data_IF_687449672376
#
_entry.id   IF_687449672376
#
_cell.length_a   1.000
_cell.length_b   1.000
_cell.length_c   1.000
_cell.angle_alpha   90.00
_cell.angle_beta   90.00
_cell.angle_gamma   90.00
#
_symmetry.space_group_name_H-M   'P 1'
#
loop_
_entity.id
_entity.type
_entity.pdbx_description
1 polymer ?
#
# COMPACT_ATOMS: atom_id res chain seq x y z
N UNK A 1 -6.91 -13.07 11.66
CA UNK A 1 -7.08 -12.72 9.76
C UNK A 1 -5.78 -12.33 9.67
N UNK A 2 -5.21 -12.39 8.84
CA UNK A 2 -4.33 -12.10 7.63
C UNK A 2 -4.65 -11.69 6.61
N UNK A 3 -4.34 -10.77 6.18
CA UNK A 3 -5.28 -10.30 4.37
C UNK A 3 -3.70 -10.71 3.34
N UNK A 4 -3.68 -10.73 2.55
CA UNK A 4 -2.50 -10.81 1.35
C UNK A 4 -1.85 -12.20 1.61
N UNK A 5 -2.44 -13.31 2.15
CA UNK A 5 -0.83 -14.00 2.55
C UNK A 5 -0.54 -14.50 1.66
N UNK A 6 -0.88 -14.72 0.06
CA UNK A 6 0.09 -14.90 -1.08
C UNK A 6 1.57 -14.19 -1.10
N UNK A 7 1.62 -12.88 -0.53
CA UNK A 7 2.69 -12.15 -0.38
C UNK A 7 3.49 -12.38 0.93
N UNK A 8 4.57 -11.81 0.42
CA UNK A 8 5.88 -11.78 1.24
C UNK A 8 5.69 -11.52 2.69
N UNK A 9 5.05 -9.95 2.91
CA UNK A 9 4.42 -10.02 4.10
C UNK A 9 3.85 -10.72 4.84
N UNK A 10 2.64 -11.18 4.43
CA UNK A 10 1.26 -11.93 4.97
C UNK A 10 2.23 -13.26 5.76
N UNK A 11 2.56 -13.82 4.56
CA UNK A 11 3.86 -15.28 5.32
C UNK A 11 5.22 -14.84 5.67
N UNK A 12 5.39 -13.70 5.81
CA UNK A 12 6.53 -13.51 7.43
C UNK A 12 5.51 -13.34 8.30
N UNK A 13 4.24 -12.54 8.65
CA UNK A 13 3.60 -12.39 9.65
C UNK A 13 3.25 -13.64 10.06
N UNK A 14 2.81 -14.25 9.36
CA UNK A 14 2.22 -15.91 9.59
C UNK A 14 2.93 -16.17 10.68
N UNK A 15 4.66 -16.74 10.25
CA UNK A 15 5.72 -17.14 10.39
C UNK A 15 6.07 -16.89 11.80
N UNK A 16 6.36 -15.89 12.31
CA UNK A 16 6.69 -14.94 13.19
C UNK A 16 5.50 -15.34 14.17
N UNK A 17 4.04 -15.13 14.02
CA UNK A 17 3.03 -15.76 14.85
C UNK A 17 3.25 -17.12 15.48
N UNK A 18 3.59 -18.49 14.30
CA UNK A 18 3.21 -19.87 14.87
C UNK A 18 4.01 -19.90 15.35
N UNK A 19 5.76 -19.11 15.31
CA UNK A 19 6.45 -19.76 16.01
C UNK A 19 6.73 -18.84 17.66
N UNK A 20 6.10 -17.65 17.40
CA UNK A 20 5.78 -17.31 19.37
C UNK A 20 4.68 -17.39 19.51
N UNK A 21 4.00 -17.90 19.10
CA UNK A 21 1.95 -17.94 19.42
C UNK A 21 1.75 -19.48 18.70
N UNK A 22 2.24 -21.06 18.83
CA UNK A 22 1.72 -21.69 18.35
C UNK A 22 0.46 -22.44 18.33
N UNK A 23 -0.45 -22.40 19.21
CA UNK A 23 -1.82 -22.19 19.32
C UNK A 23 -2.77 -21.10 18.71
N UNK A 24 -2.34 -20.25 18.36
CA UNK A 24 -2.70 -19.21 17.33
C UNK A 24 -3.50 -19.89 16.30
N UNK A 25 -4.99 -19.62 15.77
CA UNK A 25 -5.52 -19.76 14.23
C UNK A 25 -5.40 -18.73 13.99
N UNK A 26 -4.49 -19.27 12.23
CA UNK A 26 -3.86 -18.07 11.37
C UNK A 26 -5.39 -18.42 10.33
N UNK A 27 -6.04 -17.33 10.19
CA UNK A 27 -7.04 -17.36 9.17
C UNK A 27 -6.37 -16.25 7.96
N UNK A 28 -5.78 -17.08 6.41
CA UNK A 28 -5.48 -16.06 5.54
C UNK A 28 -6.68 -16.10 4.35
N UNK A 29 -6.44 -14.74 4.16
CA UNK A 29 -7.15 -14.51 3.03
C UNK A 29 -6.08 -13.64 1.56
N UNK A 30 -6.51 -14.44 1.03
CA UNK A 30 -6.08 -13.23 -0.55
C UNK A 30 -6.62 -13.03 -1.91
N UNK A 31 -6.41 -12.66 -2.65
CA UNK A 31 -7.28 -12.50 -3.88
C UNK A 31 -7.02 -13.76 -5.14
N UNK A 32 -5.97 -13.85 -4.81
CA UNK A 32 -5.14 -15.58 -5.77
C UNK A 32 -4.99 -16.61 -4.99
N UNK A 33 -5.95 -17.90 -6.23
CA UNK A 33 -5.69 -18.77 -5.42
C UNK A 33 -4.25 -19.75 -5.49
N UNK A 34 -3.17 -19.53 -6.19
CA UNK A 34 -1.83 -19.65 -6.36
C UNK A 34 -0.65 -19.19 -5.74
N UNK A 35 -0.91 -19.65 -4.52
CA UNK A 35 0.15 -19.02 -3.73
C UNK A 35 1.05 -19.99 -2.58
N UNK A 36 2.21 -20.20 -1.88
CA UNK A 36 2.88 -20.95 -1.19
C UNK A 36 2.18 -20.61 0.33
N UNK A 37 1.21 -19.49 0.71
CA UNK A 37 0.83 -19.03 1.86
C UNK A 37 -0.18 -20.14 3.07
N UNK A 38 -0.76 -21.04 1.91
CA UNK A 38 -1.25 -22.23 2.64
C UNK A 38 -0.42 -23.40 3.36
N UNK A 39 0.82 -23.20 3.56
CA UNK A 39 1.82 -24.03 4.66
C UNK A 39 1.41 -23.48 5.53
N UNK A 40 1.52 -21.72 5.77
CA UNK A 40 1.68 -21.11 6.80
C UNK A 40 0.65 -20.97 7.83
N UNK A 41 -0.94 -21.09 7.22
CA UNK A 41 -2.17 -21.07 7.88
C UNK A 41 -3.16 -22.21 8.47
N UNK A 42 -3.97 -21.80 9.04
CA UNK A 42 -4.98 -22.80 9.26
C UNK A 42 -6.47 -23.32 8.42
N UNK A 43 -6.32 -21.87 8.17
CA UNK A 43 -7.46 -21.91 7.16
C UNK A 43 -7.60 -20.82 6.06
N UNK A 44 -7.93 -21.09 4.46
CA UNK A 44 -7.61 -19.71 3.86
C UNK A 44 -9.21 -19.55 3.34
N UNK A 45 -9.18 -18.37 2.94
CA UNK A 45 -10.75 -17.82 1.88
C UNK A 45 -10.00 -17.37 1.03
N UNK A 46 -10.67 -17.46 -0.25
CA UNK A 46 -10.41 -16.42 -1.24
C UNK A 46 -11.14 -15.36 -0.78
N UNK A 47 -10.92 -13.62 -1.55
CA UNK A 47 -11.81 -12.92 -1.11
C UNK A 47 -11.48 -12.01 -2.44
N UNK A 48 -12.40 -10.93 -3.13
CA UNK A 48 -12.14 -9.98 -3.95
C UNK A 48 -11.26 -9.22 -3.75
N UNK A 49 -10.62 -8.69 -4.91
CA UNK A 49 -9.33 -7.56 -5.03
C UNK A 49 -9.95 -6.66 -3.72
N UNK A 50 -9.16 -6.05 -2.74
CA UNK A 50 -9.45 -4.35 -2.44
C UNK A 50 -9.72 -3.32 -3.53
N UNK A 51 -10.00 -3.41 -4.60
CA UNK A 51 -10.37 -2.10 -5.21
C UNK A 51 -12.05 -2.81 -5.60
N UNK A 52 -12.29 -4.12 -5.36
CA UNK A 52 -13.90 -3.89 -5.81
C UNK A 52 -14.75 -3.93 -4.02
N UNK A 53 -16.25 -3.47 -4.93
CA UNK A 53 -17.04 -2.85 -3.46
C UNK A 53 -17.00 -3.61 -2.56
N UNK A 54 -17.06 -5.01 -3.22
CA UNK A 54 -17.70 -6.62 -2.45
C UNK A 54 -16.23 -6.71 -1.17
N UNK A 55 -15.71 -6.43 -1.14
CA UNK A 55 -14.27 -6.34 -0.67
C UNK A 55 -14.13 -6.54 1.03
N UNK A 56 -14.71 -5.53 1.14
CA UNK A 56 -14.86 -5.32 2.61
C UNK A 56 -16.41 -5.94 3.12
N UNK A 57 -17.09 -5.98 2.64
CA UNK A 57 -17.86 -6.44 2.98
C UNK A 57 -17.92 -8.17 3.35
N UNK A 58 -17.02 -8.95 2.41
CA UNK A 58 -16.29 -10.14 2.51
C UNK A 58 -15.47 -10.25 3.42
N UNK A 59 -14.70 -8.98 4.07
CA UNK A 59 -13.58 -9.05 4.96
C UNK A 59 -14.63 -9.50 6.51
N UNK A 60 -15.58 -7.95 6.34
CA UNK A 60 -16.72 -8.24 7.47
C UNK A 60 -17.34 -9.69 8.01
N UNK A 61 -17.72 -10.50 6.84
CA UNK A 61 -18.75 -11.43 6.87
C UNK A 61 -17.72 -12.15 7.40
N UNK A 62 -15.90 -12.62 7.31
CA UNK A 62 -15.52 -13.81 7.27
C UNK A 62 -14.35 -13.12 9.14
N UNK A 63 -14.68 -11.61 9.50
CA UNK A 63 -14.69 -11.66 10.99
C UNK A 63 -15.77 -12.08 11.68
N UNK A 64 -16.57 -12.27 11.77
CA UNK A 64 -18.12 -12.71 12.10
C UNK A 64 -18.08 -14.36 12.52
N UNK A 65 -18.08 -14.95 10.59
CA UNK A 65 -17.97 -15.98 10.78
C UNK A 65 -17.54 -17.17 11.28
N UNK A 66 -16.04 -16.70 11.20
CA UNK A 66 -14.72 -17.07 11.54
C UNK A 66 -14.50 -16.58 13.45
N UNK A 67 -15.19 -16.01 13.74
CA UNK A 67 -14.91 -15.46 14.90
C UNK A 67 -13.72 -14.80 15.46
N UNK A 68 -12.95 -14.10 14.03
CA UNK A 68 -11.64 -13.35 14.36
C UNK A 68 -11.55 -12.45 15.48
N UNK A 69 -10.79 -12.72 16.04
CA UNK A 69 -10.20 -11.53 17.30
C UNK A 69 -9.46 -10.58 16.54
N UNK A 70 -8.39 -10.70 15.70
CA UNK A 70 -7.15 -9.34 15.40
C UNK A 70 -7.37 -9.77 13.30
N UNK A 71 -7.14 -8.71 12.77
CA UNK A 71 -7.18 -8.75 11.42
C UNK A 71 -5.82 -7.98 11.29
N UNK A 72 -4.87 -8.12 10.17
CA UNK A 72 -3.58 -8.06 10.06
C UNK A 72 -3.60 -7.16 8.37
N UNK A 73 -3.76 -6.14 7.68
CA UNK A 73 -4.11 -6.05 6.47
C UNK A 73 -2.55 -5.72 5.93
N UNK A 74 -1.84 -6.53 5.02
CA UNK A 74 -0.95 -6.47 4.72
C UNK A 74 -0.64 -5.49 3.57
N UNK A 75 -1.53 -5.63 2.71
CA UNK A 75 -0.62 -4.83 1.22
C UNK A 75 -1.71 -2.97 0.99
N UNK A 76 -0.94 -2.23 0.54
CA UNK A 76 -1.02 -1.01 0.22
C UNK A 76 -2.65 -0.62 0.42
N UNK A 77 -2.78 -1.49 -1.02
CA UNK A 77 -4.14 -1.28 -1.62
C UNK A 77 -5.12 -1.65 -0.28
N UNK A 78 -4.80 -2.63 0.12
CA UNK A 78 -5.76 -3.00 1.25
C UNK A 78 -6.25 -1.84 2.07
N UNK A 79 -4.93 -1.13 2.92
CA UNK A 79 -4.97 -0.40 3.67
C UNK A 79 -5.53 0.79 3.18
N UNK A 80 -5.70 1.28 2.04
CA UNK A 80 -6.19 2.31 1.41
C UNK A 80 -8.02 2.01 1.53
N UNK A 81 -8.35 1.25 1.52
CA UNK A 81 -9.72 0.93 1.71
C UNK A 81 -10.21 0.54 3.36
N UNK A 82 -9.37 0.27 4.02
CA UNK A 82 -9.72 -0.18 5.80
C UNK A 82 -9.90 0.62 6.38
N UNK A 83 -10.11 2.29 6.06
CA UNK A 83 -10.43 3.09 7.27
C UNK A 83 -11.80 2.78 7.70
N UNK A 84 -12.48 2.01 7.11
CA UNK A 84 -14.52 1.88 7.77
C UNK A 84 -14.07 0.90 8.57
N UNK A 85 -13.04 -0.18 8.01
CA UNK A 85 -13.15 -1.16 9.07
C UNK A 85 -12.62 -0.79 10.53
N UNK A 86 -11.70 -0.05 10.36
CA UNK A 86 -10.25 0.33 11.75
C UNK A 86 -11.27 0.86 12.53
N UNK A 87 -12.18 1.84 11.71
CA UNK A 87 -13.02 3.02 12.67
C UNK A 87 -14.38 2.20 13.53
N UNK A 88 -14.78 0.40 12.83
CA UNK A 88 -15.66 -0.29 13.24
C UNK A 88 -14.83 -1.39 14.32
N UNK A 89 -13.92 -1.62 14.16
CA UNK A 89 -13.43 -2.55 15.56
C UNK A 89 -12.51 -2.16 16.46
N UNK A 90 -11.65 -0.69 16.01
CA UNK A 90 -10.59 -0.26 17.18
C UNK A 90 -9.27 -0.66 16.33
N UNK A 91 -8.11 -0.02 16.71
CA UNK A 91 -6.73 0.10 16.57
C UNK A 91 -6.83 -1.30 17.25
N UNK A 92 -7.33 -1.61 18.14
CA UNK A 92 -7.02 -3.39 19.34
C UNK A 92 -7.51 -4.51 18.35
N UNK A 93 -8.00 -4.10 17.14
CA UNK A 93 -8.39 -5.58 16.40
C UNK A 93 -8.26 -5.83 15.54
N UNK A 94 -7.59 -4.10 14.80
CA UNK A 94 -7.29 -3.97 13.36
C UNK A 94 -6.03 -3.43 13.54
N UNK A 95 -4.84 -4.10 13.10
CA UNK A 95 -3.28 -4.16 13.48
C UNK A 95 -2.96 -3.18 12.12
N UNK A 96 -3.05 -2.22 12.64
CA UNK A 96 -2.54 -1.34 11.15
C UNK A 96 -1.61 0.01 11.63
N UNK A 97 -0.90 1.06 11.10
CA UNK A 97 -0.18 2.30 11.85
C UNK A 97 -0.90 3.19 11.99
N UNK A 98 -2.82 3.15 12.11
CA UNK A 98 -3.54 4.27 12.06
C UNK A 98 -3.75 5.09 11.12
N UNK A 99 -5.04 5.52 10.87
CA UNK A 99 -5.54 6.41 9.72
C UNK A 99 -4.87 7.35 9.43
N UNK A 100 -3.91 8.45 10.30
CA UNK A 100 -3.50 9.44 10.14
C UNK A 100 -2.06 8.87 9.33
N UNK A 101 -1.44 7.76 9.61
CA UNK A 101 -0.32 7.36 9.11
C UNK A 101 -0.64 6.48 7.25
N UNK A 102 -1.57 5.44 7.83
CA UNK A 102 -2.29 5.51 5.93
C UNK A 102 -2.07 6.17 5.34
N UNK A 103 -2.93 7.11 5.70
CA UNK A 103 -3.52 8.22 4.27
C UNK A 103 -2.33 9.26 4.10
N UNK A 104 -1.10 9.13 4.99
CA UNK A 104 0.21 9.71 4.57
C UNK A 104 1.06 8.88 4.13
N UNK A 105 1.03 7.39 4.16
CA UNK A 105 1.87 6.77 3.46
C UNK A 105 1.22 6.34 2.14
N UNK A 106 -0.20 6.28 1.99
CA UNK A 106 -0.61 5.97 0.64
C UNK A 106 -0.48 6.92 -0.63
N UNK A 107 -0.32 8.53 0.24
CA UNK A 107 0.04 9.19 -1.36
C UNK A 107 1.78 9.77 -0.82
N UNK A 108 2.10 10.21 -1.47
CA UNK A 108 3.14 10.37 -2.04
C UNK A 108 3.92 11.88 -1.83
N UNK A 109 3.11 13.06 -2.03
CA UNK A 109 2.90 14.04 -1.61
C UNK A 109 2.68 15.01 -0.44
N UNK A 110 1.72 13.67 0.17
CA UNK A 110 1.84 14.03 1.69
C UNK A 110 2.83 13.79 2.45
N UNK A 111 3.68 12.20 1.94
CA UNK A 111 4.67 11.30 2.10
C UNK A 111 5.98 12.88 2.23
N UNK A 112 6.27 13.12 1.28
CA UNK A 112 6.83 14.45 1.29
C UNK A 112 7.41 15.53 1.92
N UNK A 113 5.75 15.72 2.42
CA UNK A 113 5.07 17.26 3.02
C UNK A 113 5.30 16.42 4.52
N UNK A 114 5.02 15.41 5.60
CA UNK A 114 5.54 15.21 6.08
C UNK A 114 6.92 15.22 6.41
N UNK A 115 7.81 14.68 5.74
CA UNK A 115 9.02 14.17 6.01
C UNK A 115 9.61 15.60 6.04
N UNK A 116 9.37 16.20 5.13
CA UNK A 116 9.80 17.94 4.84
C UNK A 116 9.89 19.25 6.28
N UNK A 117 8.16 18.50 7.03
CA UNK A 117 8.35 18.91 8.26
C UNK A 117 8.80 18.84 9.22
N UNK A 118 9.74 17.66 8.84
CA UNK A 118 10.55 17.26 9.84
C UNK A 118 12.56 17.67 10.27
N UNK A 119 12.37 18.78 8.74
CA UNK A 119 13.53 19.00 8.63
C UNK A 119 14.40 18.45 7.95
N UNK A 120 13.83 17.29 7.14
CA UNK A 120 14.27 16.16 6.37
C UNK A 120 14.62 16.61 5.23
N UNK A 121 15.86 16.62 4.19
CA UNK A 121 15.46 16.95 3.05
C UNK A 121 15.16 15.97 2.04
N UNK A 122 13.84 16.48 1.53
CA UNK A 122 12.69 15.55 0.36
C UNK A 122 13.65 15.69 -1.25
N UNK A 123 13.53 14.77 -1.92
CA UNK A 123 13.01 15.56 -3.16
C UNK A 123 12.16 16.72 -3.58
N UNK A 124 12.05 17.20 -4.78
CA UNK A 124 11.13 18.22 -5.08
C UNK A 124 9.88 17.10 -5.70
N UNK A 125 8.67 17.76 -5.43
CA UNK A 125 7.58 16.81 -6.07
C UNK A 125 6.63 17.77 -6.37
N UNK A 126 5.66 17.51 -7.30
CA UNK A 126 4.31 18.19 -7.92
C UNK A 126 3.47 18.05 -8.42
N UNK A 127 2.11 18.38 -8.44
CA UNK A 127 1.35 17.67 -8.78
C UNK A 127 1.41 18.20 -10.67
N UNK A 128 1.59 16.61 -11.23
CA UNK A 128 0.96 16.97 -12.59
C UNK A 128 -0.04 17.40 -13.59
N UNK A 129 -1.12 17.80 -12.51
CA UNK A 129 -2.30 18.29 -13.05
C UNK A 129 -1.90 19.50 -13.02
N UNK A 130 -1.53 20.55 -12.28
CA UNK A 130 -1.39 21.79 -11.55
C UNK A 130 0.14 22.74 -12.52
N UNK A 131 1.12 21.82 -12.30
CA UNK A 131 2.49 22.26 -12.65
C UNK A 131 2.91 21.26 -13.76
N UNK A 132 4.02 21.83 -14.15
CA UNK A 132 5.35 21.38 -15.13
C UNK A 132 6.61 21.44 -14.52
N UNK A 133 7.52 20.74 -14.45
CA UNK A 133 8.75 20.46 -14.33
C UNK A 133 9.54 21.42 -14.55
N UNK A 134 10.08 22.37 -13.98
CA UNK A 134 11.31 23.16 -13.88
C UNK A 134 12.49 22.86 -14.63
N UNK A 135 12.66 21.61 -13.89
CA UNK A 135 14.29 20.37 -14.23
C UNK A 135 13.78 19.45 -14.85
N UNK A 136 14.81 19.46 -15.69
CA UNK A 136 14.93 17.78 -16.51
C UNK A 136 16.32 17.23 -16.47
N UNK A 137 16.49 15.90 -16.43
CA UNK A 137 15.32 14.87 -15.98
C UNK A 137 15.04 15.07 -15.36
N UNK A 138 13.62 14.17 -15.20
CA UNK A 138 12.81 14.36 -13.74
C UNK A 138 12.06 12.91 -14.04
N UNK A 139 11.68 12.29 -12.86
CA UNK A 139 10.72 11.17 -12.25
C UNK A 139 9.20 11.44 -12.42
N UNK A 140 8.70 10.95 -13.07
CA UNK A 140 6.85 11.23 -13.47
C UNK A 140 6.19 9.65 -12.76
N UNK A 141 4.87 9.48 -11.73
CA UNK A 141 4.96 8.42 -11.49
C UNK A 141 3.18 8.86 -10.66
N UNK A 142 2.38 7.50 -10.60
CA UNK A 142 0.79 7.98 -9.65
C UNK A 142 1.62 8.49 -8.34
N UNK A 143 0.42 9.41 -8.08
CA UNK A 143 0.71 10.02 -6.50
C UNK A 143 0.48 9.28 -5.68
N UNK A 144 -1.07 7.79 -5.95
CA UNK A 144 -1.32 6.60 -5.38
C UNK A 144 -0.81 5.56 -5.80
N UNK A 145 -0.48 4.51 -5.22
CA UNK A 145 0.00 3.24 -5.68
C UNK A 145 1.27 2.86 -5.38
N UNK A 146 1.48 1.43 -5.39
CA UNK A 146 2.44 0.61 -4.96
C UNK A 146 2.83 -0.14 -6.36
N UNK A 147 4.04 -1.22 -5.84
CA UNK A 147 4.38 -1.69 -6.83
C UNK A 147 5.53 -1.37 -8.25
N UNK A 148 6.16 0.09 -8.28
CA UNK A 148 6.55 0.80 -8.92
C UNK A 148 5.66 0.55 -10.59
N UNK A 149 4.88 0.74 -10.95
CA UNK A 149 4.08 0.83 -11.73
C UNK A 149 3.94 1.70 -12.59
N UNK A 150 4.00 2.45 -13.93
CA UNK A 150 3.82 3.75 -14.26
C UNK A 150 4.77 4.59 -13.62
N UNK A 151 6.14 4.06 -13.47
CA UNK A 151 7.08 4.91 -13.34
C UNK A 151 7.70 5.47 -15.09
N UNK A 152 7.97 6.63 -14.87
CA UNK A 152 8.91 7.04 -16.06
C UNK A 152 9.87 8.37 -16.24
N UNK A 153 10.75 8.21 -16.50
CA UNK A 153 11.52 8.71 -16.74
C UNK A 153 11.42 9.69 -17.91
N UNK A 154 11.57 11.60 -17.34
CA UNK A 154 11.15 12.47 -18.34
C UNK A 154 12.63 13.57 -18.62
N UNK A 155 12.61 13.51 -20.34
CA UNK A 155 13.61 14.33 -20.35
C UNK A 155 13.51 15.57 -20.62
N UNK A 156 12.31 16.07 -20.87
CA UNK A 156 11.84 17.32 -21.28
C UNK A 156 10.39 17.49 -21.19
N UNK A 157 9.71 19.24 -21.46
CA UNK A 157 9.03 19.40 -21.25
C UNK A 157 7.80 19.22 -22.42
N UNK A 158 7.93 18.49 -23.15
CA UNK A 158 6.95 17.82 -24.07
C UNK A 158 6.51 16.50 -23.88
N UNK A 159 7.36 15.41 -23.34
CA UNK A 159 7.39 14.34 -23.19
C UNK A 159 6.04 14.41 -21.26
N UNK A 160 6.68 15.81 -20.41
CA UNK A 160 6.01 16.09 -19.30
C UNK A 160 4.79 16.38 -19.57
N UNK A 161 4.32 16.96 -20.69
CA UNK A 161 2.96 17.18 -21.53
C UNK A 161 1.84 16.28 -21.57
N UNK A 162 2.72 15.60 -22.85
CA UNK A 162 2.00 14.16 -22.69
C UNK A 162 1.58 13.28 -21.66
N UNK A 163 2.54 13.16 -20.72
CA UNK A 163 2.63 12.36 -19.69
C UNK A 163 1.18 12.98 -18.52
N UNK A 164 1.53 13.88 -18.24
CA UNK A 164 0.44 15.13 -17.67
C UNK A 164 -0.88 15.07 -18.16
N UNK A 165 -1.34 14.63 -19.40
CA UNK A 165 -2.53 14.62 -20.31
C UNK A 165 -2.89 12.76 -20.20
N UNK A 166 -1.99 11.89 -20.10
CA UNK A 166 -2.26 10.70 -20.64
C UNK A 166 -2.99 10.55 -19.18
N UNK A 167 -2.18 10.43 -18.36
CA UNK A 167 -2.22 9.89 -16.77
C UNK A 167 -2.82 11.27 -15.49
N UNK A 168 -4.23 10.98 -14.96
CA UNK A 168 -4.50 11.57 -14.05
C UNK A 168 -3.92 10.99 -12.40
N UNK A 169 -4.14 12.01 -11.34
CA UNK A 169 -3.80 11.86 -10.19
C UNK A 169 -1.98 11.03 -10.31
N UNK A 170 -1.29 11.94 -10.45
CA UNK A 170 0.07 11.90 -10.61
C UNK A 170 0.72 12.87 -10.28
N UNK A 171 2.45 12.85 -10.30
CA UNK A 171 3.20 13.93 -9.68
C UNK A 171 4.82 13.29 -10.40
N UNK A 172 5.20 14.71 -10.69
CA UNK A 172 6.35 14.75 -11.13
C UNK A 172 6.99 15.09 -10.20
N UNK A 173 8.64 14.15 -9.95
CA UNK A 173 9.45 13.93 -8.59
C UNK A 173 10.88 14.46 -9.11
N UNK A 174 11.78 15.05 -8.54
CA UNK A 174 13.32 15.07 -8.75
C UNK A 174 13.53 13.79 -9.55
N UNK A 175 14.56 13.13 -10.13
CA UNK A 175 15.16 12.35 -10.60
C UNK A 175 16.68 12.37 -9.48
N UNK A 176 16.88 11.53 -8.67
CA UNK A 176 18.30 11.42 -7.45
C UNK A 176 18.85 10.67 -8.09
N UNK A 177 19.59 10.70 -8.73
CA UNK A 177 20.84 9.83 -9.37
C UNK A 177 21.63 9.36 -7.92
N UNK A 178 22.18 7.99 -8.32
CA UNK A 178 23.01 7.55 -7.06
C UNK A 178 24.12 8.13 -7.04
N UNK A 179 24.71 8.95 -6.21
CA UNK A 179 26.19 9.60 -5.87
C UNK A 179 26.92 8.11 -6.81
N UNK A 180 28.04 8.68 -7.66
CA UNK A 180 28.84 7.64 -8.15
C UNK A 180 29.59 6.77 -6.97
N UNK A 181 29.44 5.54 -7.20
CA UNK A 181 29.80 4.79 -6.21
C UNK A 181 31.58 4.49 -6.87
N UNK A 182 32.42 5.26 -6.21
CA UNK A 182 34.22 5.17 -6.43
C UNK A 182 34.63 3.72 -5.17
#
# INVERSE_FOLDING_TARGET
>A
LITGIGGDIGQSIAIIIKESQPNVKIIGVDMNLAHAGYLLIDEFFQVPAASSSAYLNRIRTLLSTCAVDIVIPTSEQELSVFTPLINELGEDRCITAGNNIIDIGTDKLKTMDFIASLNIPVPWSILAKYELPATFPCIFKAQIGSGSKNIFKVDNKEEAIFFAKKFTHSIFQELLEPEDQE
#
